data_IF_313173975890
#
_entry.id   IF_313173975890
#
_cell.length_a   1.000
_cell.length_b   1.000
_cell.length_c   1.000
_cell.angle_alpha   90.00
_cell.angle_beta   90.00
_cell.angle_gamma   90.00
#
_symmetry.space_group_name_H-M   'P 1'
#
loop_
_entity.id
_entity.type
_entity.pdbx_description
1 polymer ?
#
# COMPACT_ATOMS: atom_id res chain seq x y z
N UNK A 1 -2.95 -11.45 -10.78
CA UNK A 1 -2.07 -10.32 -9.36
C UNK A 1 -1.72 -9.83 -10.34
N UNK A 2 -2.18 -8.62 -10.00
CA UNK A 2 -1.56 -6.80 -11.10
C UNK A 2 -0.36 -6.28 -10.51
N UNK A 3 0.07 -6.58 -9.21
CA UNK A 3 1.44 -6.10 -8.98
C UNK A 3 2.73 -7.01 -9.19
N UNK A 4 2.27 -8.06 -9.73
CA UNK A 4 3.56 -8.90 -10.26
C UNK A 4 4.47 -8.22 -11.54
N UNK A 5 3.54 -7.76 -12.47
CA UNK A 5 3.85 -7.38 -13.49
C UNK A 5 4.65 -5.39 -13.70
N UNK A 6 4.39 -4.76 -12.18
CA UNK A 6 5.07 -3.36 -11.81
C UNK A 6 6.80 -3.82 -11.24
N UNK A 7 7.47 -3.14 -12.11
CA UNK A 7 8.85 -3.01 -11.14
C UNK A 7 9.24 -2.79 -9.52
N UNK A 8 10.14 -3.34 -9.31
CA UNK A 8 10.43 -3.44 -7.51
C UNK A 8 10.32 -1.56 -7.39
N UNK A 9 10.87 -0.69 -8.02
CA UNK A 9 10.91 0.88 -8.44
C UNK A 9 9.50 1.23 -8.12
N UNK A 10 8.25 0.78 -9.09
CA UNK A 10 7.23 1.04 -9.64
C UNK A 10 6.09 0.65 -8.09
N UNK A 11 6.54 -0.28 -7.37
CA UNK A 11 6.01 -0.84 -6.45
C UNK A 11 6.41 -0.06 -4.91
N UNK A 12 7.98 0.35 -5.11
CA UNK A 12 8.34 1.35 -4.01
C UNK A 12 7.58 2.99 -4.15
N UNK A 13 7.38 3.60 -5.43
CA UNK A 13 6.47 4.68 -5.71
C UNK A 13 5.15 4.41 -5.15
N UNK A 14 4.55 3.02 -5.69
CA UNK A 14 3.01 3.01 -4.68
C UNK A 14 3.06 3.37 -3.83
N UNK A 15 4.26 2.34 -2.85
CA UNK A 15 4.25 2.34 -1.34
C UNK A 15 3.97 3.58 -0.75
N UNK A 16 4.89 4.59 -1.35
CA UNK A 16 4.93 6.24 -0.72
C UNK A 16 3.93 6.81 -0.98
N UNK A 17 2.92 6.28 -2.17
CA UNK A 17 1.56 7.54 -2.55
C UNK A 17 0.59 6.53 -1.71
N UNK A 18 0.82 5.54 -1.02
CA UNK A 18 -0.40 4.92 -0.44
C UNK A 18 -0.07 4.98 0.78
N UNK A 19 1.14 5.34 1.28
CA UNK A 19 1.22 5.94 2.80
C UNK A 19 1.15 7.51 3.22
N UNK A 20 1.23 8.24 2.11
CA UNK A 20 0.47 9.78 2.29
C UNK A 20 -1.14 9.67 2.00
N UNK A 21 -1.29 8.83 1.18
CA UNK A 21 -3.26 8.76 1.03
C UNK A 21 -3.47 7.96 2.85
N UNK A 22 -2.74 7.26 3.25
CA UNK A 22 -3.00 6.55 4.32
C UNK A 22 -2.92 7.62 5.93
N UNK A 23 -1.57 8.23 5.50
CA UNK A 23 -1.51 9.80 6.29
C UNK A 23 -2.86 10.84 6.35
N UNK A 24 -2.95 11.22 5.06
CA UNK A 24 -4.30 11.71 4.85
C UNK A 24 -5.78 11.13 5.69
N UNK A 25 -5.89 9.91 5.46
CA UNK A 25 -7.08 9.16 5.84
C UNK A 25 -7.04 9.00 7.55
N UNK A 26 -5.98 9.03 7.81
CA UNK A 26 -5.75 9.27 9.22
C UNK A 26 -5.93 10.54 9.94
N UNK A 27 -5.39 12.11 9.19
CA UNK A 27 -5.85 12.76 9.34
C UNK A 27 -7.30 13.40 9.85
N UNK A 28 -8.00 12.62 8.52
CA UNK A 28 -9.42 13.25 8.32
C UNK A 28 -10.70 12.13 9.51
N UNK A 29 -9.63 10.97 9.84
CA UNK A 29 -9.84 10.23 10.85
C UNK A 29 -10.23 10.89 12.43
N UNK A 30 -9.29 12.16 12.38
CA UNK A 30 -8.50 12.72 13.74
C UNK A 30 -9.07 14.27 13.91
N UNK A 31 -9.94 14.47 12.24
CA UNK A 31 -10.73 15.70 12.64
C UNK A 31 -11.97 15.35 12.09
N UNK A 32 -12.45 13.77 11.93
CA UNK A 32 -13.63 13.40 12.60
C UNK A 32 -14.68 13.40 10.66
N UNK A 33 -14.36 14.16 10.19
CA UNK A 33 -14.81 14.02 8.47
C UNK A 33 -14.23 12.76 7.71
N UNK A 34 -14.06 11.40 8.25
CA UNK A 34 -13.65 10.45 7.33
C UNK A 34 -15.05 9.70 7.26
N UNK A 35 -15.40 9.81 5.90
CA UNK A 35 -16.43 8.91 5.63
C UNK A 35 -17.04 7.61 5.28
N UNK A 36 -15.42 6.90 5.13
CA UNK A 36 -15.40 5.94 4.93
C UNK A 36 -13.90 4.92 5.78
N UNK A 37 -14.46 4.61 7.20
CA UNK A 37 -13.01 4.23 7.90
C UNK A 37 -12.51 2.98 7.53
N UNK A 38 -13.55 2.24 6.25
CA UNK A 38 -12.85 1.02 5.47
C UNK A 38 -11.58 0.97 4.99
N UNK A 39 -11.35 2.55 3.96
CA UNK A 39 -10.66 3.08 3.38
C UNK A 39 -9.12 2.46 3.76
N UNK A 40 -9.26 3.14 5.34
CA UNK A 40 -7.78 2.78 5.87
C UNK A 40 -7.49 0.94 5.94
N UNK A 41 -8.25 0.95 6.21
CA UNK A 41 -8.19 -0.79 6.04
C UNK A 41 -7.60 -1.69 5.13
N UNK A 42 -8.27 -0.90 3.88
CA UNK A 42 -7.68 -1.54 2.47
C UNK A 42 -6.63 -0.63 2.14
N UNK A 43 -5.97 0.41 2.64
CA UNK A 43 -4.56 1.34 2.14
C UNK A 43 -3.74 0.31 2.88
N UNK A 44 -4.07 0.19 4.33
CA UNK A 44 -3.17 -1.04 4.80
C UNK A 44 -2.94 -2.10 4.42
N UNK A 45 -3.68 -2.93 3.75
CA UNK A 45 -3.64 -4.21 3.20
C UNK A 45 -2.89 -4.13 1.87
N UNK A 46 -2.93 -3.00 1.29
CA UNK A 46 -2.34 -2.62 -0.30
C UNK A 46 -1.09 -2.73 -0.21
N UNK A 47 -0.82 -1.83 0.89
CA UNK A 47 0.98 -1.76 1.32
C UNK A 47 0.96 -3.07 1.94
N UNK A 48 0.76 -3.67 2.67
CA UNK A 48 1.21 -5.10 2.96
C UNK A 48 1.37 -5.96 1.97
N UNK A 49 0.33 -5.86 0.84
CA UNK A 49 0.24 -6.91 -0.30
C UNK A 49 1.95 -6.50 -0.90
N UNK A 50 1.80 -4.96 -0.93
CA UNK A 50 3.31 -4.54 -1.69
C UNK A 50 4.64 -4.80 -1.59
N UNK A 51 4.91 -4.51 -0.23
CA UNK A 51 5.70 -5.42 0.40
C UNK A 51 6.30 -6.29 0.51
N UNK A 52 5.07 -7.68 0.58
CA UNK A 52 4.86 -8.84 0.34
C UNK A 52 5.66 -9.49 -0.86
N UNK A 53 5.28 -8.61 -2.07
CA UNK A 53 5.43 -8.96 -3.61
C UNK A 53 7.20 -8.18 -3.62
N UNK A 54 7.42 -7.34 -3.13
CA UNK A 54 8.82 -6.94 -2.76
C UNK A 54 10.17 -7.46 -1.98
N UNK A 55 9.22 -8.63 -1.41
CA UNK A 55 9.78 -9.81 -0.07
C UNK A 55 10.29 -11.02 -0.87
N UNK A 56 9.05 -11.16 -1.59
CA UNK A 56 9.09 -12.53 -2.64
C UNK A 56 9.90 -12.43 -3.75
N UNK A 57 10.35 -11.00 -4.49
CA UNK A 57 11.10 -10.79 -5.53
C UNK A 57 12.97 -10.80 -4.89
N UNK A 58 12.82 -10.18 -3.43
CA UNK A 58 14.29 -10.80 -2.93
C UNK A 58 14.71 -11.63 -2.50
N UNK A 59 13.28 -12.79 -2.16
CA UNK A 59 14.02 -14.37 -1.39
C UNK A 59 14.08 -14.72 -3.03
N UNK A 60 13.53 -14.29 -4.16
CA UNK A 60 13.57 -15.58 -5.34
C UNK A 60 12.80 -16.26 -5.34
N UNK A 61 11.45 -16.25 -5.08
CA UNK A 61 10.49 -17.14 -4.48
C UNK A 61 9.45 -17.35 -6.09
N UNK A 62 9.63 -16.16 -6.63
CA UNK A 62 8.90 -15.97 -8.42
C UNK A 62 9.87 -16.48 -9.56
N UNK A 63 10.35 -18.19 -9.66
CA UNK A 63 10.98 -18.04 -10.85
C UNK A 63 9.94 -18.75 -11.49
#
# INVERSE_FOLDING_TARGET
MIFSELTTAEIETKVKALKEELFNLRLQLATGQLENPTRIREVRKAIARMKTVVREREIGINR
#
